data_IF_845375246692
#
_entry.id   IF_845375246692
#
_cell.length_a   1.000
_cell.length_b   1.000
_cell.length_c   1.000
_cell.angle_alpha   90.00
_cell.angle_beta   90.00
_cell.angle_gamma   90.00
#
_symmetry.space_group_name_H-M   'P 1'
#
loop_
_entity.id
_entity.type
_entity.pdbx_description
1 polymer ?
#
# COMPACT_ATOMS: atom_id res chain seq x y z
N UNK A 1 -6.84 -3.61 -11.01
CA UNK A 1 -6.44 -3.06 -10.06
C UNK A 1 -4.54 -3.66 -10.48
N UNK A 2 -4.31 -3.46 -11.44
CA UNK A 2 -2.92 -3.54 -12.00
C UNK A 2 -2.43 -2.37 -12.06
N UNK A 3 -3.10 -1.07 -11.78
CA UNK A 3 -1.76 0.07 -12.38
C UNK A 3 -1.18 0.36 -11.16
N UNK A 4 -1.78 0.22 -9.77
CA UNK A 4 -0.64 0.28 -8.32
C UNK A 4 0.10 -0.38 -8.34
N UNK A 5 -0.08 -1.92 -8.70
CA UNK A 5 1.59 -2.80 -8.87
C UNK A 5 2.10 -2.07 -9.85
N UNK A 6 2.13 -1.84 -11.38
CA UNK A 6 2.74 -1.24 -11.73
C UNK A 6 3.63 -0.26 -11.45
N UNK A 7 2.80 1.01 -10.85
CA UNK A 7 3.15 1.92 -10.14
C UNK A 7 4.34 2.10 -9.14
N UNK A 8 4.17 1.03 -8.22
CA UNK A 8 5.28 0.77 -7.57
C UNK A 8 6.40 0.31 -7.94
N UNK A 9 6.15 -0.84 -9.11
CA UNK A 9 7.47 -1.38 -9.56
C UNK A 9 8.07 -0.41 -10.29
N UNK A 10 7.43 0.97 -10.48
CA UNK A 10 7.79 1.70 -11.85
C UNK A 10 8.59 2.61 -10.56
N UNK A 11 8.51 2.65 -9.60
CA UNK A 11 9.13 3.56 -8.67
C UNK A 11 10.42 2.70 -8.29
N UNK A 12 9.98 1.52 -7.80
CA UNK A 12 10.99 0.20 -7.14
C UNK A 12 12.37 -0.07 -7.73
N UNK A 13 12.08 0.04 -9.04
CA UNK A 13 12.80 -0.50 -10.46
C UNK A 13 14.56 0.58 -10.07
N UNK A 14 14.21 1.82 -9.61
CA UNK A 14 15.21 2.43 -9.32
C UNK A 14 16.36 1.87 -8.18
N UNK A 15 15.98 0.44 -6.97
CA UNK A 15 16.13 0.68 -5.75
C UNK A 15 16.24 -0.76 -6.04
N UNK A 16 17.33 -2.01 -6.16
CA UNK A 16 17.63 -2.98 -6.27
C UNK A 16 17.13 -3.92 -5.05
N UNK A 17 16.38 -4.51 -4.85
CA UNK A 17 16.57 -5.24 -3.74
C UNK A 17 17.32 -5.83 -3.41
N UNK A 18 17.86 -5.83 -1.68
CA UNK A 18 18.73 -6.65 -1.02
C UNK A 18 18.25 -8.32 -1.50
N UNK A 19 19.32 -9.14 -1.61
CA UNK A 19 18.78 -10.78 -2.09
C UNK A 19 18.17 -11.41 -0.56
N UNK A 20 17.48 -11.34 -0.27
CA UNK A 20 16.78 -12.01 1.04
C UNK A 20 15.50 -13.08 0.55
N UNK A 21 15.94 -14.15 1.44
CA UNK A 21 15.18 -15.45 1.43
C UNK A 21 13.75 -15.00 1.24
N UNK A 22 12.71 -15.01 0.49
CA UNK A 22 11.42 -15.35 0.99
C UNK A 22 10.89 -15.89 0.04
N UNK A 23 9.47 -16.26 0.10
CA UNK A 23 8.47 -16.68 -1.24
C UNK A 23 8.39 -15.96 -2.47
N UNK A 24 8.43 -16.47 -3.77
CA UNK A 24 8.66 -16.46 -5.17
C UNK A 24 6.92 -15.18 -5.18
N UNK A 25 7.18 -14.00 -5.20
CA UNK A 25 6.17 -13.08 -5.43
C UNK A 25 5.19 -13.14 -4.13
N UNK A 26 5.31 -13.58 -3.26
CA UNK A 26 4.86 -13.32 -1.91
C UNK A 26 4.51 -11.70 -1.56
N UNK A 27 6.00 -10.88 -1.81
CA UNK A 27 5.62 -9.61 -1.69
C UNK A 27 4.55 -8.26 -3.01
N UNK A 28 4.06 -9.34 -3.88
CA UNK A 28 3.58 -8.85 -4.96
C UNK A 28 1.65 -9.16 -4.52
N UNK A 29 1.81 -9.85 -3.98
CA UNK A 29 0.43 -10.70 -3.27
C UNK A 29 -0.15 -9.80 -1.88
N UNK A 30 0.96 -9.46 -0.95
CA UNK A 30 1.13 -8.68 0.38
C UNK A 30 0.58 -7.23 -0.37
N UNK A 31 1.19 -6.92 -1.31
CA UNK A 31 0.86 -5.64 -1.49
C UNK A 31 -0.76 -5.26 -2.56
N UNK A 32 -1.29 -6.30 -3.15
CA UNK A 32 -2.81 -6.22 -3.73
C UNK A 32 -3.17 -6.59 -2.17
N UNK A 33 -3.27 -7.13 -1.26
CA UNK A 33 -3.44 -7.40 -0.47
C UNK A 33 -4.25 -5.72 0.54
N UNK A 34 -3.24 -5.25 0.45
CA UNK A 34 -3.03 -3.98 1.30
C UNK A 34 -3.98 -3.19 0.54
N UNK A 35 -4.01 -3.08 -0.25
CA UNK A 35 -4.27 -2.35 -1.29
C UNK A 35 -5.86 -2.60 -1.43
N UNK A 36 -6.75 -3.37 -1.22
CA UNK A 36 -8.26 -3.86 -1.02
C UNK A 36 -8.18 -3.59 0.79
N UNK A 37 -7.38 -3.80 1.21
CA UNK A 37 -7.85 -3.38 2.61
C UNK A 37 -7.94 -1.54 3.02
N UNK A 38 -6.91 -1.09 2.37
CA UNK A 38 -6.99 0.70 2.07
C UNK A 38 -8.06 0.94 1.84
N UNK A 39 -8.41 0.25 0.59
CA UNK A 39 -9.68 0.80 0.12
C UNK A 39 -10.80 0.35 0.21
N UNK A 40 -11.25 -0.48 0.99
CA UNK A 40 -12.43 -0.79 1.82
C UNK A 40 -12.47 0.21 3.34
N UNK A 41 -10.95 0.20 4.10
CA UNK A 41 -11.21 1.14 5.16
C UNK A 41 -11.37 2.61 5.24
N UNK A 42 -10.72 2.82 3.61
CA UNK A 42 -10.71 4.30 2.99
C UNK A 42 -12.31 4.61 3.05
N UNK A 43 -13.30 3.96 2.32
CA UNK A 43 -14.49 3.86 1.80
C UNK A 43 -15.63 3.95 2.85
N UNK A 44 -15.17 2.93 3.87
CA UNK A 44 -15.55 3.00 5.35
C UNK A 44 -15.57 4.36 6.38
N UNK A 45 -14.32 5.03 5.88
CA UNK A 45 -13.74 6.20 6.20
C UNK A 45 -13.15 5.62 7.41
N UNK A 46 -12.95 4.47 7.89
CA UNK A 46 -12.36 4.19 9.02
C UNK A 46 -10.55 4.00 9.09
N UNK A 47 -9.76 5.49 9.20
CA UNK A 47 -8.86 5.62 8.93
C UNK A 47 -7.93 5.32 9.94
N UNK A 48 -8.44 5.47 11.38
CA UNK A 48 -7.77 4.75 12.26
C UNK A 48 -7.11 3.21 12.19
N UNK A 49 -8.04 2.42 11.52
CA UNK A 49 -7.90 0.79 11.71
C UNK A 49 -6.93 0.51 10.63
N UNK A 50 -6.65 1.72 9.20
CA UNK A 50 -5.76 1.68 8.09
C UNK A 50 -4.14 2.06 8.79
N UNK A 51 -4.48 2.92 9.98
CA UNK A 51 -3.33 3.77 10.26
C UNK A 51 -2.25 2.28 11.24
N UNK A 52 -3.63 1.08 11.80
CA UNK A 52 -3.17 0.42 12.63
C UNK A 52 -2.64 -1.18 11.85
N UNK A 53 -2.98 -1.02 10.43
CA UNK A 53 -2.52 -2.48 9.83
C UNK A 53 -1.41 -1.99 9.05
N UNK A 54 -1.29 -0.16 8.73
CA UNK A 54 0.33 -0.02 8.30
C UNK A 54 1.65 -0.59 9.83
N UNK A 55 1.08 -0.21 10.89
CA UNK A 55 1.91 -0.44 11.73
C UNK A 55 1.79 -1.94 12.52
N UNK A 56 0.99 -2.54 12.10
CA UNK A 56 1.17 -4.00 12.27
C UNK A 56 1.61 -5.05 11.53
N UNK A 57 1.92 -4.97 10.02
CA UNK A 57 2.39 -5.05 8.79
C UNK A 57 4.20 -4.53 9.15
N UNK A 58 4.38 -3.73 9.74
CA UNK A 58 6.02 -2.88 9.99
C UNK A 58 6.67 -3.79 11.26
N UNK A 59 5.30 -4.05 12.36
CA UNK A 59 5.99 -4.40 13.48
C UNK A 59 6.24 -6.24 13.16
N UNK A 60 5.36 -7.01 12.35
CA UNK A 60 5.62 -8.80 11.66
C UNK A 60 6.69 -8.25 10.80
N UNK A 61 7.25 -7.16 10.22
CA UNK A 61 8.81 -7.30 9.54
C UNK A 61 9.98 -6.65 10.37
N UNK A 62 9.82 -6.36 11.76
CA UNK A 62 10.80 -5.57 12.67
C UNK A 62 12.29 -6.09 12.41
N UNK A 63 12.37 -7.28 12.58
CA UNK A 63 13.46 -7.94 11.99
C UNK A 63 14.07 -7.60 10.73
N UNK A 64 13.84 -7.60 9.50
CA UNK A 64 14.02 -7.12 8.86
C UNK A 64 14.17 -5.88 8.37
N UNK A 65 13.86 -4.85 9.15
CA UNK A 65 13.78 -3.48 8.65
C UNK A 65 14.92 -2.90 9.63
N UNK A 66 15.83 -4.11 10.05
CA UNK A 66 17.13 -3.89 10.85
C UNK A 66 18.19 -3.46 9.62
N UNK A 67 18.13 -4.07 8.94
CA UNK A 67 18.60 -4.05 7.47
C UNK A 67 18.37 -2.20 6.64
N UNK A 68 19.09 -1.17 7.05
CA UNK A 68 18.72 -0.21 5.91
C UNK A 68 18.23 0.07 4.36
N UNK A 69 18.85 -0.96 3.57
CA UNK A 69 18.76 -0.44 1.94
C UNK A 69 17.46 -1.71 2.22
N UNK A 70 16.97 -2.79 2.69
CA UNK A 70 15.69 -3.31 3.05
C UNK A 70 14.36 -2.67 3.73
N UNK A 71 14.71 -1.47 4.90
CA UNK A 71 13.75 -0.42 4.95
C UNK A 71 13.52 0.43 4.32
N UNK A 72 14.40 1.18 3.64
CA UNK A 72 14.36 1.99 3.00
C UNK A 72 13.24 1.71 1.45
N UNK A 73 13.92 0.07 0.88
CA UNK A 73 13.32 -0.58 0.15
C UNK A 73 11.09 -0.68 0.47
N UNK A 74 11.34 -0.91 1.57
CA UNK A 74 10.19 -1.49 1.96
C UNK A 74 9.05 -0.17 2.42
N UNK A 75 9.82 0.80 2.91
CA UNK A 75 8.76 1.94 3.19
C UNK A 75 8.62 2.24 2.21
N UNK A 76 9.53 2.93 1.35
CA UNK A 76 8.92 3.39 -0.04
C UNK A 76 7.89 2.75 -0.93
N UNK A 77 7.90 1.51 -0.89
CA UNK A 77 6.83 0.75 -1.75
C UNK A 77 5.94 0.49 -0.83
N UNK A 78 5.72 0.39 0.22
CA UNK A 78 4.41 0.68 1.10
C UNK A 78 3.54 1.74 1.29
N UNK A 79 4.72 2.64 1.25
CA UNK A 79 3.92 4.39 1.47
C UNK A 79 3.18 4.98 0.05
N UNK A 80 4.07 4.33 -0.60
CA UNK A 80 3.55 4.58 -2.23
C UNK A 80 2.34 4.18 -2.97
N UNK A 81 2.60 2.81 -2.21
CA UNK A 81 1.18 2.15 -2.69
C UNK A 81 0.18 2.73 -1.93
N UNK A 82 -0.12 2.71 -0.87
CA UNK A 82 -0.37 3.22 0.47
C UNK A 82 -1.26 4.76 -0.20
N UNK A 83 -0.56 5.74 -0.37
CA UNK A 83 -1.02 7.21 -0.59
C UNK A 83 -1.48 6.80 -2.04
N UNK A 84 -1.07 6.20 -2.94
CA UNK A 84 -1.98 5.79 -4.22
C UNK A 84 -3.55 5.07 -4.50
N UNK A 85 -3.80 4.10 -3.14
CA UNK A 85 -4.93 3.39 -3.35
C UNK A 85 -5.50 4.50 -2.26
N UNK A 86 -5.30 5.11 -1.15
CA UNK A 86 -6.12 6.55 -0.43
C UNK A 86 -6.21 7.86 -1.40
N UNK A 87 -5.40 8.27 -2.79
CA UNK A 87 -5.77 9.01 -3.43
C UNK A 87 -6.84 8.14 -3.91
N UNK A 88 -7.34 7.06 -4.61
CA UNK A 88 -8.22 6.43 -5.62
C UNK A 88 -9.55 6.94 -4.61
N UNK A 89 -8.98 6.18 -3.36
CA UNK A 89 -10.75 5.75 -2.21
C UNK A 89 -11.26 6.87 -2.26
N UNK A 90 -10.61 7.96 -1.82
CA UNK A 90 -11.11 9.38 -1.81
C UNK A 90 -11.54 10.40 -2.63
N UNK A 91 -11.08 10.17 -3.91
CA UNK A 91 -11.77 10.71 -5.39
C UNK A 91 -12.69 9.46 -5.78
N UNK A 92 -12.69 8.58 -5.22
CA UNK A 92 -14.17 7.80 -5.93
C UNK A 92 -15.12 8.45 -4.89
N UNK A 93 -14.99 8.42 -3.34
CA UNK A 93 -16.36 9.20 -2.61
C UNK A 93 -16.51 10.67 -3.02
N UNK A 94 -15.68 11.41 -3.50
CA UNK A 94 -15.57 12.20 -3.60
C UNK A 94 -16.89 12.53 -5.21
N UNK A 95 -16.45 11.29 -6.04
CA UNK A 95 -17.24 11.49 -7.46
C UNK A 95 -18.65 10.51 -7.23
N UNK A 96 -18.98 9.94 -5.93
CA UNK A 96 -19.64 9.36 -5.80
C UNK A 96 -21.14 10.42 -4.80
N UNK A 97 -20.15 11.21 -4.12
CA UNK A 97 -21.27 12.65 -3.56
C UNK A 97 -21.22 13.50 -4.39
N UNK A 98 -20.79 13.48 -5.48
CA UNK A 98 -21.30 14.70 -6.59
C UNK A 98 -22.61 13.75 -7.16
N UNK A 99 -22.45 12.49 -7.98
CA UNK A 99 -23.64 11.51 -8.34
C UNK A 99 -24.90 11.99 -7.34
N UNK A 100 -24.92 11.47 -5.99
CA UNK A 100 -26.10 11.61 -4.63
C UNK A 100 -26.42 13.29 -4.27
N UNK A 101 -25.39 14.56 -4.92
CA UNK A 101 -26.00 15.23 -4.70
C UNK A 101 -27.24 15.41 -5.60
N UNK A 102 -26.97 15.47 -7.25
CA UNK A 102 -27.39 15.67 -8.39
C UNK A 102 -28.95 14.89 -8.49
N UNK A 103 -29.06 13.77 -7.51
CA UNK A 103 -30.64 12.84 -7.53
C UNK A 103 -31.38 13.53 -6.40
#
# INVERSE_FOLDING_TARGET
MVGGHFFVRVILKKYPLPEEGGLEGAGAMIGILERIFTLTLVLVGQYMALALVLAAKSIARFEDLKNRKFAEYYLIGTLSSMLCAMFVGIFTLWLVSELVKIV
#
